data_IF_218090604640
#
_entry.id   IF_218090604640
#
_cell.length_a   1.000
_cell.length_b   1.000
_cell.length_c   1.000
_cell.angle_alpha   90.00
_cell.angle_beta   90.00
_cell.angle_gamma   90.00
#
_symmetry.space_group_name_H-M   'P 1'
#
loop_
_entity.id
_entity.type
_entity.pdbx_description
1 polymer ?
#
# COMPACT_ATOMS: atom_id res chain seq x y z
N UNK A 1 10.83 -40.45 -57.85
CA UNK A 1 9.58 -39.67 -57.40
C UNK A 1 9.25 -39.76 -55.99
N UNK A 2 9.96 -38.97 -54.96
CA UNK A 2 9.38 -38.75 -53.47
C UNK A 2 7.82 -38.16 -53.79
N UNK A 3 6.41 -38.55 -53.61
CA UNK A 3 5.34 -37.97 -53.07
C UNK A 3 5.48 -37.37 -52.07
N UNK A 4 5.22 -35.89 -51.94
CA UNK A 4 5.01 -35.07 -50.62
C UNK A 4 4.00 -35.53 -49.53
N UNK A 5 4.12 -35.73 -48.32
CA UNK A 5 2.93 -36.66 -47.56
C UNK A 5 2.56 -35.28 -46.89
N UNK A 6 1.36 -35.13 -47.37
CA UNK A 6 1.01 -34.16 -46.46
C UNK A 6 0.29 -34.49 -45.13
N UNK A 7 0.58 -33.62 -44.45
CA UNK A 7 0.31 -33.93 -43.19
C UNK A 7 -1.19 -33.19 -42.89
N UNK A 8 -2.13 -34.41 -42.70
CA UNK A 8 -3.59 -33.60 -42.16
C UNK A 8 -4.04 -33.78 -40.66
N UNK A 9 -3.92 -32.33 -40.73
CA UNK A 9 -3.59 -31.96 -39.06
C UNK A 9 -5.48 -32.59 -38.59
N UNK A 10 -5.31 -33.43 -37.39
CA UNK A 10 -6.47 -33.97 -36.96
C UNK A 10 -7.01 -32.37 -36.44
N UNK A 11 -8.82 -32.79 -36.45
CA UNK A 11 -9.46 -32.10 -35.82
C UNK A 11 -9.58 -31.76 -34.24
N UNK A 12 -8.97 -32.94 -33.83
CA UNK A 12 -9.05 -33.07 -32.19
C UNK A 12 -7.70 -32.31 -31.85
N UNK A 13 -6.75 -32.28 -32.63
CA UNK A 13 -5.81 -31.62 -32.50
C UNK A 13 -6.10 -29.82 -32.72
N UNK A 14 -6.88 -29.75 -33.98
CA UNK A 14 -6.92 -27.97 -33.59
C UNK A 14 -8.01 -27.74 -32.33
N UNK A 15 -8.78 -28.84 -32.16
CA UNK A 15 -10.01 -28.41 -30.83
C UNK A 15 -9.06 -28.11 -29.80
N UNK A 16 -7.92 -28.75 -29.26
CA UNK A 16 -7.00 -28.86 -28.27
C UNK A 16 -6.36 -27.26 -28.27
N UNK A 17 -5.76 -27.12 -28.94
CA UNK A 17 -4.61 -25.83 -29.52
C UNK A 17 -6.07 -24.65 -29.26
N UNK A 18 -7.03 -24.87 -29.39
CA UNK A 18 -8.21 -23.64 -29.62
C UNK A 18 -8.44 -23.80 -27.95
N UNK A 19 -8.38 -24.83 -27.42
CA UNK A 19 -8.71 -25.01 -25.99
C UNK A 19 -7.76 -23.89 -24.98
N UNK A 20 -6.54 -24.53 -25.50
CA UNK A 20 -5.62 -23.90 -24.55
C UNK A 20 -5.05 -22.32 -24.82
N UNK A 21 -5.43 -22.23 -25.78
CA UNK A 21 -5.68 -20.32 -26.41
C UNK A 21 -6.86 -19.96 -25.17
N UNK A 22 -7.98 -20.78 -25.49
CA UNK A 22 -8.92 -19.90 -24.23
C UNK A 22 -8.35 -19.86 -23.09
N UNK A 23 -7.96 -20.57 -22.88
CA UNK A 23 -7.62 -21.29 -21.30
C UNK A 23 -6.10 -19.94 -20.89
N UNK A 24 -5.48 -19.42 -21.97
CA UNK A 24 -4.12 -18.48 -22.07
C UNK A 24 -5.39 -16.80 -21.16
N UNK A 25 -6.18 -17.33 -22.44
CA UNK A 25 -6.48 -15.79 -22.39
C UNK A 25 -7.49 -15.51 -21.03
N UNK A 26 -8.11 -16.50 -20.46
CA UNK A 26 -8.81 -16.69 -19.39
C UNK A 26 -7.52 -16.49 -18.07
N UNK A 27 -6.71 -16.88 -18.26
CA UNK A 27 -5.72 -17.02 -17.04
C UNK A 27 -5.17 -15.09 -16.87
N UNK A 28 -4.79 -14.53 -18.31
CA UNK A 28 -4.24 -13.32 -18.25
C UNK A 28 -5.22 -12.47 -17.80
N UNK A 29 -6.41 -12.60 -18.22
CA UNK A 29 -8.00 -11.54 -18.10
C UNK A 29 -8.11 -11.72 -16.42
N UNK A 30 -7.92 -13.03 -16.01
CA UNK A 30 -7.93 -12.93 -14.42
C UNK A 30 -6.47 -12.17 -13.72
N UNK A 31 -5.62 -12.26 -13.95
CA UNK A 31 -4.22 -11.26 -13.81
C UNK A 31 -4.70 -10.17 -13.70
N UNK A 32 -4.94 -9.49 -14.89
CA UNK A 32 -5.64 -8.00 -15.17
C UNK A 32 -6.43 -7.49 -14.36
N UNK A 33 -7.50 -8.18 -13.79
CA UNK A 33 -8.65 -8.34 -12.94
C UNK A 33 -8.18 -8.33 -11.62
N UNK A 34 -7.64 -8.51 -11.32
CA UNK A 34 -6.57 -8.67 -10.35
C UNK A 34 -5.70 -7.02 -10.09
N UNK A 35 -5.13 -7.13 -10.76
CA UNK A 35 -4.39 -5.66 -10.46
C UNK A 35 -5.38 -4.40 -11.33
N UNK A 36 -6.61 -4.27 -11.17
CA UNK A 36 -7.87 -3.55 -11.46
C UNK A 36 -8.83 -3.50 -10.38
N UNK A 37 -8.44 -4.14 -9.09
CA UNK A 37 -9.32 -4.07 -8.04
C UNK A 37 -8.38 -2.56 -7.32
N UNK A 38 -9.51 -1.81 -6.61
CA UNK A 38 -8.92 -0.67 -5.89
C UNK A 38 -8.26 -1.22 -5.00
N UNK A 39 -7.54 -0.63 -4.56
CA UNK A 39 -6.86 -0.63 -3.29
C UNK A 39 -8.01 -1.48 -2.09
N UNK A 40 -8.40 -2.60 -1.67
CA UNK A 40 -8.82 -2.97 -0.19
C UNK A 40 -8.78 -1.65 0.48
N UNK A 41 -10.59 -1.23 0.57
CA UNK A 41 -10.33 -0.11 1.62
C UNK A 41 -9.71 0.22 2.60
N UNK A 42 -8.89 0.98 2.32
CA UNK A 42 -7.71 1.64 3.69
C UNK A 42 -9.14 1.61 4.57
N UNK A 43 -9.03 0.52 5.86
CA UNK A 43 -9.57 0.27 7.12
C UNK A 43 -9.64 1.67 7.61
N UNK A 44 -10.17 2.80 7.48
CA UNK A 44 -10.52 3.88 7.86
C UNK A 44 -12.08 3.29 8.82
N UNK A 45 -11.34 2.25 10.10
CA UNK A 45 -12.68 2.46 11.04
C UNK A 45 -13.65 3.75 10.76
N UNK A 46 -14.63 4.10 10.79
CA UNK A 46 -15.62 5.07 11.05
C UNK A 46 -15.21 5.42 13.14
N UNK A 47 -14.10 5.92 12.78
CA UNK A 47 -13.99 6.86 14.19
C UNK A 47 -14.65 7.56 14.12
N UNK A 48 -16.10 7.49 14.49
CA UNK A 48 -16.80 8.53 14.68
C UNK A 48 -16.33 9.45 15.90
N UNK A 49 -15.22 10.14 15.53
CA UNK A 49 -14.58 10.82 16.56
C UNK A 49 -15.59 12.07 16.68
N UNK A 50 -16.18 12.33 17.68
CA UNK A 50 -17.51 13.28 18.13
C UNK A 50 -16.52 14.78 18.25
N UNK A 51 -16.38 14.98 16.74
CA UNK A 51 -16.12 16.23 16.54
C UNK A 51 -16.91 17.47 16.88
N UNK A 52 -16.69 17.71 18.31
CA UNK A 52 -16.89 18.47 18.99
C UNK A 52 -16.39 19.91 18.11
N UNK A 53 -17.79 20.57 17.62
CA UNK A 53 -17.01 21.88 17.46
C UNK A 53 -16.00 22.42 17.86
N UNK A 54 -14.96 22.14 16.80
CA UNK A 54 -13.81 22.86 18.25
C UNK A 54 -13.61 24.13 17.92
N UNK A 55 -14.41 24.72 18.84
CA UNK A 55 -14.00 26.02 19.93
C UNK A 55 -12.74 26.62 20.10
N UNK A 56 -12.17 26.30 18.76
CA UNK A 56 -10.76 26.90 19.29
C UNK A 56 -10.85 28.36 19.74
N UNK A 57 -10.30 28.30 20.99
CA UNK A 57 -9.55 29.63 21.83
C UNK A 57 -9.00 30.47 20.61
N UNK A 58 -9.35 32.06 20.11
CA UNK A 58 -8.86 32.44 19.85
C UNK A 58 -7.53 32.90 20.69
N UNK A 59 -6.56 32.65 20.11
CA UNK A 59 -4.56 32.48 20.68
C UNK A 59 -4.85 31.54 21.63
N UNK A 60 -4.56 30.15 21.82
CA UNK A 60 -4.08 29.60 22.94
C UNK A 60 -2.70 29.00 21.84
N UNK A 61 -1.49 28.75 22.31
CA UNK A 61 -0.63 27.70 21.49
C UNK A 61 -1.17 26.06 21.51
N UNK A 62 -1.42 26.05 20.02
CA UNK A 62 -1.44 24.16 20.70
C UNK A 62 -0.39 23.63 20.16
N UNK A 63 -0.26 22.18 21.35
CA UNK A 63 1.17 21.62 21.28
C UNK A 63 0.61 20.64 20.17
N UNK A 64 1.43 20.16 19.42
CA UNK A 64 1.84 19.15 18.30
C UNK A 64 2.63 18.16 18.83
N UNK A 65 2.57 16.79 19.12
CA UNK A 65 3.85 16.02 19.14
C UNK A 65 4.10 15.17 17.96
N UNK A 66 5.47 15.82 17.68
CA UNK A 66 6.17 15.53 16.33
C UNK A 66 6.60 14.28 16.35
N UNK A 67 5.82 13.39 15.65
CA UNK A 67 6.25 11.59 15.24
C UNK A 67 5.95 11.26 16.61
N UNK A 68 5.02 11.45 17.58
CA UNK A 68 4.89 10.90 18.36
C UNK A 68 5.78 11.29 19.66
N UNK A 69 5.87 10.25 20.92
CA UNK A 69 6.54 10.17 21.88
C UNK A 69 7.79 9.77 21.56
N UNK A 70 9.21 10.10 21.20
CA UNK A 70 10.24 9.66 21.64
C UNK A 70 10.65 8.56 22.23
N UNK A 71 10.09 9.01 23.76
CA UNK A 71 10.79 8.18 24.48
C UNK A 71 9.82 7.04 25.25
N UNK A 72 8.63 6.93 24.32
CA UNK A 72 7.73 5.86 24.31
C UNK A 72 7.76 5.01 23.06
N UNK A 73 8.57 5.44 22.15
CA UNK A 73 8.68 4.38 21.44
C UNK A 73 9.61 5.32 20.32
N UNK A 74 9.94 4.22 18.69
CA UNK A 74 10.54 4.33 17.84
C UNK A 74 9.50 5.47 17.03
N UNK A 75 9.74 6.80 16.74
CA UNK A 75 8.84 8.02 16.24
C UNK A 75 8.28 7.18 14.88
N UNK A 76 6.81 7.59 14.75
CA UNK A 76 5.96 7.49 13.22
C UNK A 76 5.58 5.66 13.92
N UNK A 77 5.87 5.48 15.09
CA UNK A 77 4.88 3.98 15.68
C UNK A 77 3.77 4.28 16.11
N UNK A 78 2.71 3.03 16.77
CA UNK A 78 1.88 3.19 17.49
C UNK A 78 1.93 3.14 19.11
N UNK A 79 3.07 2.49 19.19
CA UNK A 79 3.75 3.07 20.54
C UNK A 79 3.90 4.26 21.05
N UNK A 80 4.95 4.95 20.07
CA UNK A 80 5.15 6.34 20.30
C UNK A 80 3.80 7.44 20.45
N UNK A 81 2.91 6.85 19.10
CA UNK A 81 1.51 7.72 19.19
C UNK A 81 0.79 7.22 20.64
N UNK A 82 0.46 6.25 21.00
CA UNK A 82 -0.44 5.91 21.80
C UNK A 82 0.81 6.76 23.49
N UNK A 83 1.71 6.49 23.47
CA UNK A 83 2.65 7.33 24.59
C UNK A 83 2.11 8.66 24.54
N UNK A 84 2.13 9.24 23.42
CA UNK A 84 2.06 10.62 23.30
C UNK A 84 0.43 11.20 24.17
N UNK A 85 0.08 9.87 23.21
CA UNK A 85 -1.41 10.40 23.94
C UNK A 85 -1.70 10.54 25.41
N UNK A 86 -1.33 10.02 26.00
CA UNK A 86 -1.03 10.07 27.71
C UNK A 86 -0.83 11.39 27.91
N UNK A 87 -0.15 12.65 27.54
CA UNK A 87 0.65 14.08 27.28
C UNK A 87 -0.89 14.79 27.19
N UNK A 88 -1.78 14.49 26.61
CA UNK A 88 -2.79 15.14 25.77
C UNK A 88 -3.15 16.16 25.24
N UNK A 89 -1.57 16.04 24.09
CA UNK A 89 -1.73 17.32 23.18
C UNK A 89 -2.45 17.09 21.96
N UNK A 90 -2.70 18.45 21.38
CA UNK A 90 -3.41 19.09 20.65
C UNK A 90 -3.93 18.21 19.20
N UNK A 91 -2.91 17.79 18.92
CA UNK A 91 -2.49 16.35 18.26
C UNK A 91 -1.31 15.56 18.02
N UNK A 92 -0.86 14.50 17.35
CA UNK A 92 0.18 13.91 17.50
C UNK A 92 0.07 13.83 15.71
N UNK A 93 1.43 14.52 15.46
CA UNK A 93 1.46 14.40 14.26
C UNK A 93 2.37 12.55 13.24
N UNK A 94 2.33 12.69 12.33
CA UNK A 94 2.79 11.39 11.63
C UNK A 94 3.36 11.91 10.23
N UNK A 95 4.06 11.53 9.65
CA UNK A 95 4.79 11.19 8.49
C UNK A 95 4.58 10.09 7.36
N UNK A 96 4.30 10.70 6.25
CA UNK A 96 3.35 9.53 5.21
C UNK A 96 4.58 9.82 4.21
N UNK A 97 4.93 8.20 3.45
CA UNK A 97 5.42 8.19 2.19
C UNK A 97 5.09 7.09 1.34
N UNK A 98 4.96 7.14 -0.13
CA UNK A 98 4.56 6.40 -0.98
C UNK A 98 5.88 5.02 -0.98
N UNK A 99 5.00 3.72 -1.89
CA UNK A 99 6.24 2.64 -1.94
C UNK A 99 6.38 2.56 -3.17
N UNK A 100 7.45 1.97 -3.88
CA UNK A 100 6.97 1.42 -5.09
C UNK A 100 6.05 0.43 -5.55
N UNK A 101 5.65 0.01 -4.96
CA UNK A 101 4.20 -0.81 -4.79
C UNK A 101 2.85 0.06 -4.72
N UNK A 102 3.34 1.48 -4.68
CA UNK A 102 1.82 2.27 -4.68
C UNK A 102 1.29 2.34 -2.95
N UNK A 103 1.86 1.40 -2.16
CA UNK A 103 1.18 1.49 -0.60
C UNK A 103 1.69 2.52 0.23
N UNK A 104 0.74 2.89 1.01
CA UNK A 104 1.30 4.40 1.80
C UNK A 104 1.86 4.05 3.46
N UNK A 105 3.10 4.45 3.37
CA UNK A 105 4.27 4.10 4.38
C UNK A 105 4.53 5.47 5.74
N UNK A 106 4.02 5.10 7.02
CA UNK A 106 4.10 6.01 8.01
C UNK A 106 5.99 6.39 8.30
N UNK A 107 6.18 6.89 7.79
CA UNK A 107 8.34 7.39 7.84
C UNK A 107 8.39 8.62 7.37
N UNK A 108 9.06 9.39 8.02
CA UNK A 108 9.92 10.64 8.02
C UNK A 108 11.08 10.21 6.80
N UNK A 109 12.06 9.39 6.92
CA UNK A 109 13.07 9.36 5.93
C UNK A 109 13.07 8.68 5.05
N UNK A 110 13.63 8.82 3.59
CA UNK A 110 13.49 8.09 2.21
C UNK A 110 14.14 6.91 2.71
N UNK A 111 14.94 6.38 3.38
CA UNK A 111 15.82 5.78 3.20
C UNK A 111 15.40 4.53 4.82
N UNK A 112 15.58 3.59 4.39
CA UNK A 112 15.78 2.72 6.70
C UNK A 112 16.91 3.02 7.27
N UNK A 113 17.88 3.95 6.86
CA UNK A 113 19.28 3.60 6.96
C UNK A 113 19.55 3.90 9.09
N UNK A 114 18.53 5.11 8.84
CA UNK A 114 18.57 5.58 10.42
C UNK A 114 17.68 5.03 10.98
N UNK A 115 16.83 4.45 10.67
CA UNK A 115 15.86 3.94 11.81
C UNK A 115 16.11 2.17 11.97
N UNK A 116 16.67 1.44 10.80
CA UNK A 116 17.00 0.33 10.78
C UNK A 116 18.27 -0.91 10.22
N UNK A 117 18.95 0.55 10.08
CA UNK A 117 20.55 0.10 9.58
C UNK A 117 20.63 -0.43 8.37
N UNK A 118 19.54 -0.46 7.61
CA UNK A 118 18.96 -0.74 6.32
C UNK A 118 19.30 0.13 5.22
N UNK A 119 20.52 -0.15 3.87
CA UNK A 119 20.80 0.70 3.00
C UNK A 119 20.26 0.99 2.28
N UNK A 120 19.00 0.58 1.94
CA UNK A 120 17.69 0.36 0.92
C UNK A 120 17.20 2.22 1.42
N UNK A 121 16.85 2.87 0.04
CA UNK A 121 15.87 3.40 -0.35
C UNK A 121 14.80 3.43 -0.92
N UNK A 122 13.50 4.22 -0.28
CA UNK A 122 12.27 3.87 -0.73
C UNK A 122 12.98 4.30 -2.23
N UNK A 123 12.06 4.03 -3.20
CA UNK A 123 11.86 4.60 -4.36
C UNK A 123 10.49 5.29 -4.25
N UNK A 124 10.62 6.38 -4.09
CA UNK A 124 9.26 6.81 -3.74
C UNK A 124 8.98 8.06 -5.15
N UNK A 125 7.64 7.99 -5.52
CA UNK A 125 7.51 8.21 -6.52
C UNK A 125 6.58 9.56 -5.72
N UNK A 126 7.32 10.70 -6.77
CA UNK A 126 6.76 12.35 -5.95
C UNK A 126 5.34 12.50 -7.37
#
# INVERSE_FOLDING_TARGET
>A
MKRKQSKRISYKIIGLVFLLILLIICSIGWMFYQQSKPVKDIFIPEWQYPIKQLNFPKSSSKVISHRGYKQGGVENTLEAIEAAAHFEPAYVEIDIQQTKDDEMVVIHDRSLKRLANKKERFEIRL
#
